data_IF_398667534413
#
_entry.id   IF_398667534413
#
_cell.length_a   1.000
_cell.length_b   1.000
_cell.length_c   1.000
_cell.angle_alpha   90.00
_cell.angle_beta   90.00
_cell.angle_gamma   90.00
#
_symmetry.space_group_name_H-M   'P 1'
#
loop_
_entity.id
_entity.type
_entity.pdbx_description
1 polymer ?
#
# COMPACT_ATOMS: atom_id res chain seq x y z
N UNK A 1 -2.83 13.27 -45.98
CA UNK A 1 -1.85 14.14 -45.95
C UNK A 1 -2.02 14.01 -44.20
N UNK A 2 -0.55 14.27 -43.37
CA UNK A 2 -0.98 14.28 -42.46
C UNK A 2 -0.67 16.42 -42.43
N UNK A 3 -1.44 16.67 -41.20
CA UNK A 3 -1.91 18.26 -41.51
C UNK A 3 -0.55 19.05 -40.67
N UNK A 4 -0.63 20.45 -41.98
CA UNK A 4 1.01 21.15 -40.83
C UNK A 4 0.74 21.39 -39.40
N UNK A 5 -0.10 20.67 -38.33
CA UNK A 5 -0.02 21.04 -36.97
C UNK A 5 -0.21 19.58 -36.60
N UNK A 6 -0.27 18.51 -37.48
CA UNK A 6 0.93 17.00 -36.75
C UNK A 6 1.53 16.81 -35.88
N UNK A 7 2.93 17.78 -36.20
CA UNK A 7 4.05 17.98 -35.62
C UNK A 7 3.52 18.63 -34.15
N UNK A 8 2.61 19.66 -34.22
CA UNK A 8 2.20 20.36 -32.94
C UNK A 8 1.61 18.83 -32.17
N UNK A 9 0.16 18.37 -32.71
CA UNK A 9 0.08 17.23 -31.94
C UNK A 9 0.94 16.03 -31.11
N UNK A 10 1.72 15.86 -32.33
CA UNK A 10 2.98 14.86 -31.38
C UNK A 10 3.48 15.90 -30.40
N UNK A 11 4.11 16.67 -30.44
CA UNK A 11 4.48 17.64 -29.01
C UNK A 11 3.72 17.95 -28.06
N UNK A 12 2.30 17.77 -27.96
CA UNK A 12 1.44 18.27 -27.70
C UNK A 12 1.52 16.93 -26.54
N UNK A 13 1.05 15.92 -27.13
CA UNK A 13 0.93 14.33 -26.72
C UNK A 13 2.08 14.18 -25.70
N UNK A 14 3.22 14.56 -26.19
CA UNK A 14 4.52 14.23 -25.65
C UNK A 14 4.56 15.63 -24.27
N UNK A 15 3.95 16.37 -24.56
CA UNK A 15 3.71 17.37 -23.05
C UNK A 15 2.88 16.68 -22.12
N UNK A 16 2.03 16.46 -22.90
CA UNK A 16 1.30 15.58 -22.03
C UNK A 16 1.11 14.63 -21.34
N UNK A 17 2.03 13.85 -21.53
CA UNK A 17 3.04 12.54 -21.31
C UNK A 17 3.92 12.91 -20.31
N UNK A 18 5.09 13.44 -20.31
CA UNK A 18 5.49 14.34 -19.59
C UNK A 18 4.76 14.77 -17.91
N UNK A 19 4.20 15.79 -18.32
CA UNK A 19 3.16 16.38 -17.42
C UNK A 19 2.49 15.22 -16.10
N UNK A 20 2.29 13.73 -16.65
CA UNK A 20 1.41 12.73 -16.14
C UNK A 20 2.31 12.01 -15.43
N UNK A 21 3.86 12.29 -16.17
CA UNK A 21 4.74 11.22 -15.50
C UNK A 21 5.46 11.97 -14.11
N UNK A 22 5.73 13.39 -14.41
CA UNK A 22 5.82 14.72 -13.20
C UNK A 22 4.89 14.93 -12.22
N UNK A 23 4.19 14.94 -12.27
CA UNK A 23 2.81 14.44 -11.72
C UNK A 23 2.83 13.51 -10.40
N UNK A 24 3.18 12.14 -11.10
CA UNK A 24 3.14 11.26 -10.81
C UNK A 24 4.54 10.54 -9.70
N UNK A 25 5.27 11.67 -10.65
CA UNK A 25 6.83 11.65 -9.47
C UNK A 25 6.60 12.15 -7.77
N UNK A 26 5.91 13.65 -8.53
CA UNK A 26 5.66 14.54 -7.46
C UNK A 26 4.88 14.17 -6.09
N UNK A 27 3.95 13.14 -6.48
CA UNK A 27 3.23 12.26 -5.74
C UNK A 27 3.82 11.21 -5.07
N UNK A 28 4.57 10.51 -5.76
CA UNK A 28 5.66 9.40 -5.05
C UNK A 28 6.34 10.16 -3.84
N UNK A 29 6.91 11.14 -4.33
CA UNK A 29 8.23 11.96 -3.29
C UNK A 29 7.17 12.43 -2.01
N UNK A 30 5.77 12.93 -2.47
CA UNK A 30 5.00 13.35 -1.42
C UNK A 30 4.96 12.77 -0.47
N UNK A 31 4.28 11.65 -0.73
CA UNK A 31 4.07 10.55 -0.05
C UNK A 31 5.24 9.38 0.24
N UNK A 32 6.67 9.90 0.40
CA UNK A 32 7.33 8.94 0.36
C UNK A 32 7.71 8.33 2.04
N UNK A 33 7.02 9.27 2.82
CA UNK A 33 7.33 8.59 4.10
C UNK A 33 5.57 8.39 4.71
N UNK A 34 4.89 8.63 4.16
CA UNK A 34 3.24 8.18 3.92
C UNK A 34 3.12 6.23 4.69
N UNK A 35 2.77 6.35 5.37
CA UNK A 35 3.02 4.75 6.01
C UNK A 35 1.60 3.93 4.84
N UNK A 36 1.76 2.83 4.39
CA UNK A 36 1.09 2.41 3.47
C UNK A 36 0.90 2.80 2.25
N UNK A 37 1.88 3.70 1.68
CA UNK A 37 1.88 4.21 0.26
C UNK A 37 2.54 3.52 -0.34
N UNK A 38 1.94 2.91 -1.68
CA UNK A 38 2.39 1.74 -3.07
C UNK A 38 2.93 3.40 -3.75
N UNK A 39 4.27 3.12 -4.32
CA UNK A 39 4.79 3.95 -5.57
C UNK A 39 3.63 3.67 -6.52
N UNK A 40 3.63 4.77 -7.39
CA UNK A 40 2.53 4.60 -9.11
C UNK A 40 3.81 4.76 -9.46
N UNK A 41 3.29 3.80 -10.44
CA UNK A 41 4.26 4.38 -11.95
C UNK A 41 3.23 4.37 -13.18
N UNK A 42 3.68 5.16 -14.23
CA UNK A 42 2.69 5.83 -15.35
C UNK A 42 3.50 4.78 -16.33
N UNK A 43 2.27 4.19 -17.29
CA UNK A 43 2.73 3.06 -18.50
C UNK A 43 2.20 3.92 -19.75
N UNK A 44 3.51 4.62 -20.35
CA UNK A 44 3.36 4.90 -21.50
C UNK A 44 3.84 4.22 -22.55
N UNK A 45 3.33 4.37 -23.84
CA UNK A 45 3.15 3.49 -25.14
C UNK A 45 3.36 4.88 -26.61
N UNK A 46 4.25 4.29 -27.26
CA UNK A 46 4.08 5.19 -28.86
C UNK A 46 2.65 4.89 -29.48
N UNK A 47 2.27 6.01 -29.13
CA UNK A 47 0.97 6.08 -30.29
C UNK A 47 0.84 5.33 -31.47
N UNK A 48 -0.08 4.55 -31.82
CA UNK A 48 -0.42 3.65 -33.32
C UNK A 48 0.02 4.78 -34.74
N UNK A 49 1.20 4.57 -34.67
CA UNK A 49 1.62 4.97 -36.07
C UNK A 49 0.23 5.35 -37.27
N UNK A 50 0.74 6.34 -38.07
CA UNK A 50 -0.45 6.93 -38.77
C UNK A 50 0.21 6.03 -40.43
N UNK A 51 -0.42 6.33 -41.05
CA UNK A 51 -0.08 5.20 -42.63
C UNK A 51 -0.32 6.24 -43.44
N UNK A 52 1.26 6.91 -43.71
CA UNK A 52 1.18 7.92 -44.92
C UNK A 52 0.95 7.64 -46.05
N UNK A 53 0.67 8.20 -46.96
CA UNK A 53 0.42 7.70 -48.33
C UNK A 53 1.55 7.07 -49.07
N UNK A 54 1.55 6.11 -49.52
CA UNK A 54 2.42 5.36 -50.66
C UNK A 54 3.88 5.56 -50.50
N UNK A 55 4.40 6.60 -50.22
CA UNK A 55 5.89 6.55 -50.30
C UNK A 55 6.95 6.35 -49.25
N UNK A 56 6.32 7.04 -47.93
CA UNK A 56 7.35 7.17 -46.83
C UNK A 56 6.75 6.19 -45.86
N UNK A 57 6.08 5.30 -46.17
CA UNK A 57 5.71 4.41 -44.86
C UNK A 57 4.66 5.04 -43.93
N UNK A 58 4.93 4.61 -42.32
CA UNK A 58 3.92 5.11 -41.23
C UNK A 58 4.62 6.32 -40.53
N UNK A 59 4.65 7.15 -40.00
CA UNK A 59 4.85 8.20 -39.19
C UNK A 59 4.26 8.06 -38.28
N UNK A 60 5.25 8.04 -37.16
CA UNK A 60 4.71 8.10 -35.50
C UNK A 60 3.94 9.06 -35.29
N UNK A 61 2.85 9.04 -34.18
CA UNK A 61 1.91 9.24 -33.74
C UNK A 61 2.00 10.18 -32.58
N UNK A 62 3.07 10.67 -31.79
CA UNK A 62 3.48 10.86 -30.71
C UNK A 62 3.48 9.45 -29.09
N UNK A 63 2.86 9.68 -28.07
CA UNK A 63 2.90 8.85 -27.17
C UNK A 63 1.58 9.13 -26.37
N UNK A 64 0.94 7.97 -25.90
CA UNK A 64 -0.20 7.52 -25.36
C UNK A 64 0.07 7.25 -23.73
N UNK A 65 -0.32 7.76 -23.14
CA UNK A 65 -0.69 7.55 -21.63
C UNK A 65 -1.48 6.28 -21.28
N UNK A 66 -1.20 5.01 -21.08
CA UNK A 66 -2.06 3.96 -21.02
C UNK A 66 -2.83 3.78 -19.99
N UNK A 67 -1.95 4.15 -18.42
CA UNK A 67 -2.42 3.84 -17.27
C UNK A 67 -1.00 4.43 -15.80
N UNK A 68 -1.62 4.77 -14.99
CA UNK A 68 -0.90 5.40 -13.99
C UNK A 68 -1.17 4.34 -13.04
N UNK A 69 -0.21 2.98 -12.50
CA UNK A 69 -0.65 1.97 -11.75
C UNK A 69 0.14 1.50 -10.57
N UNK A 70 -0.30 1.41 -10.15
CA UNK A 70 0.35 0.51 -8.05
C UNK A 70 1.17 -0.28 -8.59
N UNK A 71 2.79 -0.09 -7.96
CA UNK A 71 3.93 -0.81 -7.87
C UNK A 71 3.37 -1.85 -6.55
N UNK A 72 2.67 -2.89 -6.74
CA UNK A 72 2.61 -3.68 -5.71
C UNK A 72 2.96 -5.51 -5.90
N UNK A 73 3.40 -5.92 -4.78
CA UNK A 73 3.77 -7.08 -5.53
C UNK A 73 2.65 -7.59 -3.58
N UNK A 74 2.12 -8.75 -5.03
CA UNK A 74 0.71 -9.68 -4.15
C UNK A 74 1.51 -10.58 -2.95
N UNK A 75 2.58 -11.22 -2.79
CA UNK A 75 3.37 -12.10 -2.38
C UNK A 75 3.59 -10.97 -0.59
N UNK A 76 4.16 -10.10 -1.03
CA UNK A 76 4.33 -9.26 0.60
C UNK A 76 2.98 -8.57 1.16
N UNK A 77 1.90 -8.30 0.17
CA UNK A 77 1.05 -7.75 0.58
C UNK A 77 -0.11 -8.85 1.36
N UNK A 78 0.10 -10.30 0.60
CA UNK A 78 -0.31 -11.33 1.33
C UNK A 78 0.12 -11.80 2.96
N UNK A 79 1.85 -11.81 2.72
CA UNK A 79 2.45 -11.85 3.72
C UNK A 79 2.31 -10.43 5.00
N UNK A 80 1.82 -9.34 4.35
CA UNK A 80 1.92 -8.21 5.54
C UNK A 80 0.23 -8.46 6.36
N UNK A 81 -0.58 -8.86 5.44
CA UNK A 81 -1.77 -9.40 6.09
C UNK A 81 -2.11 -10.36 7.03
N UNK A 82 -0.95 -11.72 6.65
CA UNK A 82 -1.45 -12.96 7.73
C UNK A 82 -0.84 -12.54 8.90
N UNK A 83 0.69 -11.78 8.77
CA UNK A 83 1.44 -11.03 10.40
C UNK A 83 0.38 -9.81 10.39
N UNK A 84 0.09 -9.17 10.29
CA UNK A 84 -0.94 -8.29 10.85
C UNK A 84 -2.17 -8.89 11.93
N UNK A 85 -2.76 -10.20 11.07
CA UNK A 85 -3.77 -10.83 11.48
C UNK A 85 -3.30 -12.02 12.83
N UNK A 86 -2.05 -11.88 13.05
CA UNK A 86 -1.52 -12.61 13.91
C UNK A 86 -1.21 -11.92 14.98
N UNK A 87 -0.71 -10.76 14.63
CA UNK A 87 -0.46 -9.14 15.68
C UNK A 87 -1.74 -9.17 16.85
N UNK A 88 -2.74 -9.06 15.65
CA UNK A 88 -4.25 -8.95 16.36
C UNK A 88 -4.86 -9.75 17.58
N UNK A 89 -4.74 -11.17 16.92
CA UNK A 89 -4.68 -12.34 17.69
C UNK A 89 -3.96 -12.31 18.84
N UNK A 90 -2.81 -12.13 18.31
CA UNK A 90 -1.83 -12.17 19.99
C UNK A 90 -1.95 -10.96 20.82
N UNK A 91 -2.50 -9.67 20.59
CA UNK A 91 -2.81 -8.54 21.15
C UNK A 91 -4.00 -8.87 22.01
N UNK A 92 -5.05 -9.73 21.47
CA UNK A 92 -6.10 -10.45 22.04
C UNK A 92 -6.08 -11.59 23.06
N UNK A 93 -5.07 -11.94 22.25
CA UNK A 93 -4.84 -12.95 23.75
C UNK A 93 -4.05 -12.50 24.96
N UNK A 94 -3.05 -11.44 24.54
CA UNK A 94 -2.41 -10.84 25.63
C UNK A 94 -3.75 -9.90 26.69
N UNK A 95 -4.41 -9.22 25.87
CA UNK A 95 -5.14 -8.96 26.44
C UNK A 95 -6.02 -9.52 27.81
N UNK A 96 -6.81 -10.63 27.17
CA UNK A 96 -7.64 -11.49 28.25
C UNK A 96 -6.19 -12.10 29.19
N UNK A 97 -5.20 -12.66 28.60
CA UNK A 97 -4.44 -13.48 29.90
C UNK A 97 -3.62 -11.76 31.05
N UNK A 98 -3.76 -10.62 30.71
CA UNK A 98 -3.56 -9.79 31.62
C UNK A 98 -5.00 -9.22 32.52
N UNK A 99 -5.92 -9.67 32.04
CA UNK A 99 -7.36 -9.66 32.93
C UNK A 99 -7.10 -10.61 33.90
N UNK A 100 -6.69 -12.24 33.60
CA UNK A 100 -6.74 -12.98 33.99
C UNK A 100 -5.86 -13.23 35.22
N UNK A 101 -4.51 -12.73 34.95
CA UNK A 101 -3.27 -12.40 35.52
C UNK A 101 -3.67 -11.12 37.00
N UNK A 102 -5.06 -10.16 36.23
CA UNK A 102 -5.33 -9.19 37.88
C UNK A 102 -6.61 -9.93 38.40
N UNK A 103 -7.19 -11.31 37.85
CA UNK A 103 -8.05 -11.81 39.02
C UNK A 103 -6.96 -12.79 40.29
N UNK A 104 -5.50 -13.18 39.55
CA UNK A 104 -4.67 -13.75 40.47
C UNK A 104 -3.38 -12.79 41.62
N UNK A 105 -3.70 -11.47 40.62
CA UNK A 105 -2.79 -10.45 41.67
C UNK A 105 -3.09 -10.51 42.72
N UNK A 106 -1.93 -10.58 44.21
CA UNK A 106 -2.00 -10.23 44.99
C UNK A 106 -2.00 -8.67 46.01
N UNK A 107 -1.77 -7.83 45.09
CA UNK A 107 -0.76 -6.92 45.65
C UNK A 107 -1.59 -5.88 45.90
N UNK A 108 -2.70 -6.15 46.10
CA UNK A 108 -3.92 -5.10 46.17
C UNK A 108 -4.92 -5.57 47.01
N UNK A 109 -5.76 -4.79 47.09
CA UNK A 109 -7.28 -4.69 48.00
C UNK A 109 -8.60 -5.86 47.82
N UNK A 110 -7.84 -6.94 46.72
CA UNK A 110 -8.47 -7.80 46.04
C UNK A 110 -7.88 -9.02 47.02
N UNK A 111 -8.33 -10.27 47.57
CA UNK A 111 -7.68 -11.24 48.20
C UNK A 111 -7.85 -12.20 46.50
N UNK A 112 -6.15 -12.03 46.16
CA UNK A 112 -5.96 -13.03 45.56
C UNK A 112 -5.80 -14.04 45.39
N UNK A 113 -5.64 -15.27 44.92
CA UNK A 113 -5.69 -16.45 45.17
C UNK A 113 -4.47 -17.61 45.59
N UNK A 114 -3.79 -16.72 46.12
CA UNK A 114 -3.01 -16.68 46.99
C UNK A 114 -3.34 -16.89 48.51
N UNK A 115 -3.92 -15.35 49.06
CA UNK A 115 -4.43 -14.93 50.20
C UNK A 115 -6.01 -16.32 50.12
N UNK A 116 -6.51 -16.62 49.03
CA UNK A 116 -7.63 -17.58 49.39
C UNK A 116 -6.97 -18.90 49.78
N UNK A 117 -6.34 -19.17 49.18
CA UNK A 117 -5.51 -20.73 49.45
C UNK A 117 -4.43 -20.66 50.36
N UNK A 118 -3.78 -19.67 51.29
CA UNK A 118 -3.62 -19.69 52.43
C UNK A 118 -4.25 -19.37 53.52
N UNK A 119 -6.12 -19.02 53.65
CA UNK A 119 -6.86 -19.23 54.17
C UNK A 119 -7.46 -20.05 53.90
N UNK A 120 -7.65 -21.03 52.91
CA UNK A 120 -7.96 -22.35 53.23
C UNK A 120 -7.18 -23.47 53.68
N UNK A 121 -5.58 -23.44 53.45
CA UNK A 121 -4.92 -24.11 54.20
C UNK A 121 -4.95 -23.56 55.98
N UNK A 122 -5.44 -22.58 56.48
CA UNK A 122 -5.25 -22.59 57.89
C UNK A 122 -6.48 -22.79 58.29
N UNK A 123 -7.74 -22.95 57.55
CA UNK A 123 -9.26 -23.14 58.19
C UNK A 123 -9.07 -24.74 58.18
N UNK A 124 -8.02 -25.28 56.95
CA UNK A 124 -8.19 -26.57 57.15
C UNK A 124 -7.36 -27.87 58.21
N UNK A 125 -6.88 -26.74 58.84
CA UNK A 125 -6.15 -27.16 59.80
C UNK A 125 -6.73 -27.42 61.74
#
# INVERSE_FOLDING_TARGET
>A
MPSQFFGLSISYSGLLASNAALNTTANNIANVQTKGYSRQQVSQQAASALRVFQTYGCAGAGVETLAIERVRDEFYDGRYWDNNSKVGEYNQKQYYMTQIESYFDDNGKNSGFKTIFDQLMVTGM
#
